data_IF_017651258606
#
_entry.id   IF_017651258606
#
_cell.length_a   1.000
_cell.length_b   1.000
_cell.length_c   1.000
_cell.angle_alpha   90.00
_cell.angle_beta   90.00
_cell.angle_gamma   90.00
#
_symmetry.space_group_name_H-M   'P 1'
#
loop_
_entity.id
_entity.type
_entity.pdbx_description
1 polymer ?
#
# COMPACT_ATOMS: atom_id res chain seq x y z
N UNK A 1 34.63 -50.22 44.50
CA UNK A 1 33.30 -48.80 44.09
C UNK A 1 33.91 -47.75 43.46
N UNK A 2 34.96 -47.78 42.41
CA UNK A 2 35.10 -47.35 41.31
C UNK A 2 34.13 -46.39 40.52
N UNK A 3 34.78 -45.58 40.45
CA UNK A 3 35.26 -44.08 39.74
C UNK A 3 33.83 -43.67 39.00
N UNK A 4 32.81 -43.74 39.98
CA UNK A 4 31.35 -42.66 39.43
C UNK A 4 31.48 -41.41 38.82
N UNK A 5 33.09 -40.86 38.99
CA UNK A 5 32.88 -39.20 38.82
C UNK A 5 33.54 -38.42 37.62
N UNK A 6 34.23 -39.94 37.06
CA UNK A 6 34.77 -39.58 35.57
C UNK A 6 33.82 -39.47 34.39
N UNK A 7 32.48 -40.94 34.26
CA UNK A 7 32.04 -40.91 33.61
C UNK A 7 30.78 -39.99 33.69
N UNK A 8 30.50 -39.08 34.55
CA UNK A 8 29.06 -37.31 34.28
C UNK A 8 30.32 -36.39 34.01
N UNK A 9 31.16 -36.36 34.11
CA UNK A 9 31.87 -34.96 33.71
C UNK A 9 32.57 -35.58 31.86
N UNK A 10 32.70 -36.09 31.72
CA UNK A 10 33.03 -36.65 30.11
C UNK A 10 32.02 -36.64 29.60
N UNK A 11 30.77 -37.14 29.88
CA UNK A 11 29.46 -36.99 29.31
C UNK A 11 28.88 -35.81 29.24
N UNK A 12 29.06 -35.06 30.10
CA UNK A 12 28.96 -33.49 29.87
C UNK A 12 29.75 -32.71 29.02
N UNK A 13 31.01 -33.08 28.87
CA UNK A 13 32.20 -32.03 27.74
C UNK A 13 31.36 -32.91 26.26
N UNK A 14 31.08 -33.83 26.89
CA UNK A 14 30.86 -34.52 25.20
C UNK A 14 29.17 -33.98 24.64
N UNK A 15 28.22 -33.84 25.78
CA UNK A 15 27.01 -32.71 25.38
C UNK A 15 27.44 -31.59 25.15
N UNK A 16 28.29 -30.60 25.53
CA UNK A 16 28.38 -29.59 25.70
C UNK A 16 29.13 -29.37 24.05
N UNK A 17 30.43 -30.18 23.78
CA UNK A 17 30.96 -30.20 22.61
C UNK A 17 29.29 -30.66 21.37
N UNK A 18 28.65 -31.47 21.97
CA UNK A 18 27.79 -31.45 20.54
C UNK A 18 26.74 -30.43 20.15
N UNK A 19 26.85 -29.90 21.78
CA UNK A 19 25.80 -28.56 21.74
C UNK A 19 26.54 -27.84 20.46
N UNK A 20 27.55 -27.09 20.46
CA UNK A 20 28.31 -25.89 19.93
C UNK A 20 28.36 -26.70 18.20
N UNK A 21 28.56 -28.03 18.71
CA UNK A 21 28.65 -28.71 16.76
C UNK A 21 26.81 -28.32 16.17
N UNK A 22 25.87 -28.39 16.94
CA UNK A 22 24.83 -28.22 16.36
C UNK A 22 23.92 -26.70 16.54
N UNK A 23 24.87 -25.63 17.18
CA UNK A 23 23.76 -24.37 17.36
C UNK A 23 25.04 -23.28 16.85
N UNK A 24 26.29 -23.51 16.56
CA UNK A 24 27.49 -22.75 16.13
C UNK A 24 26.97 -22.33 14.71
N UNK A 25 26.77 -23.31 13.84
CA UNK A 25 26.68 -23.38 12.08
C UNK A 25 26.27 -22.31 11.64
N UNK A 26 24.68 -22.58 12.74
CA UNK A 26 23.83 -21.28 11.84
C UNK A 26 23.72 -19.96 12.35
N UNK A 27 24.98 -19.32 12.90
CA UNK A 27 25.27 -18.12 13.06
C UNK A 27 25.83 -17.23 12.50
N UNK A 28 26.71 -17.86 11.06
CA UNK A 28 28.45 -17.02 10.80
C UNK A 28 27.38 -16.77 9.29
N UNK A 29 26.42 -17.24 9.00
CA UNK A 29 25.80 -16.83 7.43
C UNK A 29 24.59 -16.08 7.78
N UNK A 30 24.06 -15.66 9.22
CA UNK A 30 23.05 -15.03 9.68
C UNK A 30 23.37 -13.55 9.62
N UNK A 31 24.82 -12.71 9.53
CA UNK A 31 25.18 -11.37 9.54
C UNK A 31 24.97 -10.99 7.78
N UNK A 32 25.67 -11.30 6.87
CA UNK A 32 25.57 -11.06 5.79
C UNK A 32 24.18 -11.23 4.90
N UNK A 33 23.61 -12.04 5.72
CA UNK A 33 21.94 -11.70 5.04
C UNK A 33 21.25 -10.37 5.21
N UNK A 34 21.98 -10.10 7.29
CA UNK A 34 21.42 -8.91 7.86
C UNK A 34 21.69 -7.84 6.74
N UNK A 35 23.25 -7.97 6.88
CA UNK A 35 23.73 -6.82 6.15
C UNK A 35 23.03 -6.52 4.47
N UNK A 36 22.88 -7.19 3.62
CA UNK A 36 21.79 -7.47 2.49
C UNK A 36 20.51 -6.85 2.64
N UNK A 37 19.92 -7.49 4.34
CA UNK A 37 18.64 -6.90 4.07
C UNK A 37 18.35 -5.41 4.47
N UNK A 38 19.76 -4.71 5.11
CA UNK A 38 19.89 -3.50 5.82
C UNK A 38 19.64 -2.51 4.26
N UNK A 39 20.84 -3.48 3.68
CA UNK A 39 21.38 -2.18 2.22
C UNK A 39 19.63 -2.47 1.33
N UNK A 40 18.81 -3.44 1.04
CA UNK A 40 17.66 -3.13 0.41
C UNK A 40 16.70 -2.23 0.82
N UNK A 41 16.21 -2.52 2.40
CA UNK A 41 15.36 -1.83 3.43
C UNK A 41 15.76 -0.41 3.42
N UNK A 42 17.48 -0.20 2.88
CA UNK A 42 17.78 1.28 3.23
C UNK A 42 17.24 2.46 1.70
N UNK A 43 17.16 1.17 0.53
CA UNK A 43 17.09 1.63 -0.82
C UNK A 43 15.80 1.58 -0.89
N UNK A 44 14.91 0.66 -0.64
CA UNK A 44 13.18 1.30 -0.04
C UNK A 44 13.13 2.12 0.49
N UNK A 45 13.53 2.47 1.52
CA UNK A 45 13.21 3.66 2.56
C UNK A 45 13.56 5.06 2.01
N UNK A 46 14.57 5.12 1.27
CA UNK A 46 14.53 6.42 0.05
C UNK A 46 13.50 6.70 -0.68
N UNK A 47 13.31 5.33 -1.50
CA UNK A 47 11.96 5.44 -2.50
C UNK A 47 10.96 5.31 -1.76
N UNK A 48 10.02 4.84 -1.10
CA UNK A 48 9.67 5.17 0.11
C UNK A 48 8.73 6.64 0.46
N UNK A 49 10.23 7.76 0.53
CA UNK A 49 10.34 8.76 1.39
C UNK A 49 9.62 9.97 -0.21
N UNK A 50 9.91 9.04 -1.59
CA UNK A 50 9.73 10.51 -2.96
C UNK A 50 7.99 9.90 -3.24
N UNK A 51 7.20 8.61 -2.69
CA UNK A 51 6.28 7.93 -3.15
C UNK A 51 5.20 9.18 -3.10
N UNK A 52 4.37 10.10 -3.88
CA UNK A 52 3.11 9.95 -3.50
C UNK A 52 2.18 9.24 -2.41
N UNK A 53 1.49 9.22 -0.74
CA UNK A 53 0.66 8.89 -0.78
C UNK A 53 -0.81 8.23 -0.98
N UNK A 54 -0.76 7.19 -1.81
CA UNK A 54 -1.73 6.70 -2.70
C UNK A 54 -2.73 6.61 -1.47
N UNK A 55 -4.42 7.03 -2.10
CA UNK A 55 -5.68 7.11 -1.37
C UNK A 55 -5.93 5.26 -0.95
N UNK A 56 -5.46 4.57 -1.24
CA UNK A 56 -5.14 3.56 -0.30
C UNK A 56 -4.35 3.04 0.56
N UNK A 57 -3.41 3.88 0.43
CA UNK A 57 -1.90 3.94 2.00
C UNK A 57 -2.84 4.88 2.81
N UNK A 58 -3.62 6.03 2.64
CA UNK A 58 -3.95 7.03 3.09
C UNK A 58 -5.11 5.99 4.39
N UNK A 59 -5.89 5.36 3.03
CA UNK A 59 -7.12 4.54 3.78
C UNK A 59 -6.58 3.76 5.22
N UNK A 60 -5.24 2.63 4.74
CA UNK A 60 -4.51 1.48 5.42
C UNK A 60 -4.17 2.43 6.66
N UNK A 61 -3.21 3.30 6.70
CA UNK A 61 -3.23 3.87 7.98
C UNK A 61 -3.90 4.61 8.66
N UNK A 62 -4.99 5.38 8.27
CA UNK A 62 -6.03 5.49 8.66
C UNK A 62 -7.31 4.24 9.55
N UNK A 63 -7.43 3.04 8.69
CA UNK A 63 -7.49 2.08 9.72
C UNK A 63 -6.86 1.13 10.64
N UNK A 64 -5.60 1.41 10.61
CA UNK A 64 -4.20 0.86 11.41
C UNK A 64 -4.87 2.31 12.83
N UNK A 65 -4.81 3.32 12.84
CA UNK A 65 -4.90 3.90 13.63
C UNK A 65 -6.16 4.04 14.57
N UNK A 66 -7.64 3.84 13.55
CA UNK A 66 -8.55 3.36 14.36
C UNK A 66 -8.42 1.75 14.80
N UNK A 67 -7.56 1.11 14.61
CA UNK A 67 -7.55 -0.45 15.39
C UNK A 67 -6.30 -0.08 17.06
N UNK A 68 -5.33 0.77 16.41
CA UNK A 68 -4.99 0.68 17.75
C UNK A 68 -5.17 1.97 18.25
N UNK A 69 -6.00 2.91 18.80
CA UNK A 69 -6.27 3.53 19.89
C UNK A 69 -7.81 2.75 19.52
N UNK A 70 -8.66 2.00 19.12
CA UNK A 70 -9.34 0.91 19.50
C UNK A 70 -8.79 0.05 21.27
N UNK A 71 -7.92 -0.52 20.87
CA UNK A 71 -7.32 -1.61 21.69
C UNK A 71 -6.81 -0.63 22.95
N UNK A 72 -6.52 0.39 22.41
CA UNK A 72 -5.16 1.48 23.80
C UNK A 72 -7.36 2.11 24.38
N UNK A 73 -7.87 1.78 24.00
CA UNK A 73 -9.43 2.73 24.66
C UNK A 73 -9.81 1.36 25.59
N UNK A 74 -9.89 0.16 25.37
CA UNK A 74 -10.26 -0.81 25.58
C UNK A 74 -9.30 -1.02 26.91
N UNK A 75 -8.08 -1.00 26.60
CA UNK A 75 -6.99 -1.52 27.86
C UNK A 75 -7.46 -0.59 28.80
N UNK A 76 -7.64 1.26 28.47
CA UNK A 76 -7.47 2.09 29.21
C UNK A 76 -8.68 2.50 30.04
N UNK A 77 -10.13 1.81 29.13
CA UNK A 77 -11.05 2.27 29.78
C UNK A 77 -11.60 0.69 31.04
N UNK A 78 -10.88 -0.48 31.06
CA UNK A 78 -10.64 -1.42 31.42
C UNK A 78 -9.72 -1.20 33.24
N UNK A 79 -8.24 -0.32 32.48
CA UNK A 79 -7.93 0.15 33.40
C UNK A 79 -8.65 1.50 34.95
N UNK A 80 -9.50 2.22 34.02
CA UNK A 80 -10.18 2.67 34.57
C UNK A 80 -11.13 2.19 35.59
N UNK A 81 -12.11 1.32 35.28
CA UNK A 81 -12.55 0.17 36.16
C UNK A 81 -12.06 -0.36 37.03
N UNK A 82 -10.99 -0.86 36.70
CA UNK A 82 -10.75 -1.38 38.15
C UNK A 82 -9.75 -0.27 38.97
N UNK A 83 -9.22 0.69 38.20
CA UNK A 83 -9.20 1.76 39.39
C UNK A 83 -10.28 1.96 40.38
N UNK A 84 -10.91 2.29 39.74
CA UNK A 84 -12.27 2.72 40.57
C UNK A 84 -13.12 1.79 41.68
N UNK A 85 -12.61 0.41 41.18
CA UNK A 85 -12.37 -0.85 42.20
C UNK A 85 -11.98 -0.68 43.08
N UNK A 86 -10.36 -0.92 42.51
CA UNK A 86 -9.50 -0.71 43.94
C UNK A 86 -9.26 0.20 44.69
N UNK A 87 -10.17 1.49 44.29
CA UNK A 87 -10.30 2.74 45.21
C UNK A 87 -11.49 2.60 46.16
N UNK A 88 -12.35 1.75 46.24
CA UNK A 88 -12.89 1.36 47.74
C UNK A 88 -12.35 0.38 48.63
N UNK A 89 -10.78 -0.09 47.95
CA UNK A 89 -9.60 -0.38 49.30
C UNK A 89 -9.09 0.41 49.92
N UNK A 90 -8.25 1.08 48.61
CA UNK A 90 -7.47 2.40 49.08
C UNK A 90 -6.99 3.55 48.04
N UNK A 91 -7.51 4.30 48.48
CA UNK A 91 -7.39 6.08 48.04
C UNK A 91 -6.22 6.33 47.35
N UNK A 92 -5.07 5.48 47.16
CA UNK A 92 -4.36 6.09 46.21
C UNK A 92 -4.47 5.69 45.03
N UNK A 93 -5.61 4.43 44.79
CA UNK A 93 -5.85 4.36 43.26
C UNK A 93 -6.79 5.32 42.43
N UNK A 94 -7.03 6.37 42.98
CA UNK A 94 -7.49 7.53 42.25
C UNK A 94 -6.62 8.33 41.45
N UNK A 95 -5.39 7.89 41.58
CA UNK A 95 -4.42 8.35 40.85
C UNK A 95 -4.22 7.38 39.44
N UNK A 96 -4.60 6.35 39.46
CA UNK A 96 -4.83 5.34 38.17
C UNK A 96 -6.25 5.73 37.43
N UNK A 97 -7.34 6.03 38.11
CA UNK A 97 -8.38 6.44 37.15
C UNK A 97 -8.03 8.05 36.73
N UNK A 98 -7.79 9.06 37.74
CA UNK A 98 -7.30 10.40 37.17
C UNK A 98 -6.62 10.65 35.76
N UNK A 99 -5.87 9.34 35.54
CA UNK A 99 -4.60 9.19 34.08
C UNK A 99 -5.65 8.21 33.07
N UNK A 100 -6.17 7.31 33.50
CA UNK A 100 -6.74 6.04 32.84
C UNK A 100 -7.78 6.33 32.15
N UNK A 101 -8.47 7.21 32.52
CA UNK A 101 -10.36 7.87 32.34
C UNK A 101 -9.46 8.75 31.25
N UNK A 102 -9.08 9.92 31.16
CA UNK A 102 -8.43 11.08 30.23
C UNK A 102 -7.93 10.28 28.75
N UNK A 103 -7.05 9.62 29.39
CA UNK A 103 -6.35 8.09 28.30
C UNK A 103 -7.36 7.86 27.38
N UNK A 104 -8.51 7.09 28.51
CA UNK A 104 -9.72 6.13 27.43
C UNK A 104 -10.76 7.70 26.70
N UNK A 105 -10.99 8.58 27.21
CA UNK A 105 -11.83 9.43 26.81
C UNK A 105 -11.11 10.20 25.13
N UNK A 106 -9.43 10.84 25.78
CA UNK A 106 -9.12 10.97 24.26
C UNK A 106 -8.38 9.91 23.11
N UNK A 107 -8.38 8.70 23.83
CA UNK A 107 -8.47 7.46 22.04
C UNK A 107 -9.71 7.27 22.18
N UNK A 108 -11.07 7.63 22.71
CA UNK A 108 -12.11 7.33 21.76
C UNK A 108 -12.63 8.33 20.92
N UNK A 109 -11.80 9.21 20.91
CA UNK A 109 -12.28 10.40 19.88
C UNK A 109 -10.92 10.70 19.20
N UNK A 110 -10.35 10.31 19.17
CA UNK A 110 -9.17 9.36 18.11
C UNK A 110 -9.59 8.88 17.48
N UNK A 111 -10.55 7.76 17.58
CA UNK A 111 -10.67 6.70 17.27
C UNK A 111 -11.65 6.59 16.54
N UNK A 112 -13.33 7.59 16.90
CA UNK A 112 -14.13 8.02 15.96
C UNK A 112 -13.37 8.67 14.92
N UNK A 113 -12.78 10.11 14.96
CA UNK A 113 -12.16 10.58 14.30
C UNK A 113 -11.47 9.77 12.78
N UNK A 114 -10.76 9.09 12.89
CA UNK A 114 -10.18 7.79 12.39
C UNK A 114 -11.38 7.22 11.65
N UNK A 115 -12.26 6.51 12.27
CA UNK A 115 -13.11 5.90 11.61
C UNK A 115 -14.08 6.84 10.41
N UNK A 116 -14.33 7.80 10.86
CA UNK A 116 -15.45 8.38 9.92
C UNK A 116 -14.72 9.05 8.98
N UNK A 117 -13.06 9.56 8.91
CA UNK A 117 -12.68 9.67 8.10
C UNK A 117 -12.32 8.85 6.81
N UNK A 118 -12.32 7.36 7.35
CA UNK A 118 -11.91 6.12 6.90
C UNK A 118 -13.12 5.96 5.70
N UNK A 119 -14.32 5.66 6.81
CA UNK A 119 -14.94 5.83 6.01
C UNK A 119 -15.94 6.53 4.90
N UNK A 120 -15.66 8.05 4.87
CA UNK A 120 -15.51 8.77 4.25
C UNK A 120 -14.77 9.06 2.83
N UNK A 121 -13.11 8.69 2.96
CA UNK A 121 -12.61 7.90 2.03
C UNK A 121 -12.74 6.89 1.25
N UNK A 122 -13.04 5.60 1.79
CA UNK A 122 -13.38 4.30 1.23
C UNK A 122 -14.86 4.68 0.38
N UNK A 123 -15.81 5.41 1.01
CA UNK A 123 -16.92 5.75 -0.18
C UNK A 123 -16.40 6.73 -1.52
N UNK A 124 -15.33 7.72 -1.39
CA UNK A 124 -14.72 7.96 -2.57
C UNK A 124 -14.59 7.13 -3.49
N UNK A 125 -13.56 6.18 -2.40
CA UNK A 125 -12.96 5.17 -3.59
C UNK A 125 -14.02 4.59 -4.25
N UNK A 126 -14.60 3.70 -3.55
CA UNK A 126 -15.95 3.25 -4.05
C UNK A 126 -16.43 3.99 -5.10
N UNK A 127 -17.25 5.04 -4.68
CA UNK A 127 -17.76 6.14 -5.53
C UNK A 127 -16.93 5.92 -7.37
N UNK A 128 -15.94 6.73 -6.96
CA UNK A 128 -14.76 6.26 -8.11
C UNK A 128 -14.75 5.47 -9.08
N UNK A 129 -14.66 4.11 -8.17
CA UNK A 129 -14.97 2.72 -8.95
C UNK A 129 -16.20 2.94 -9.56
N UNK A 130 -17.25 2.81 -9.15
CA UNK A 130 -18.73 2.85 -9.78
C UNK A 130 -18.48 3.85 -10.88
N UNK A 131 -17.99 5.08 -10.67
CA UNK A 131 -17.92 5.86 -11.70
C UNK A 131 -17.67 5.52 -13.03
N UNK A 132 -16.51 4.83 -13.07
CA UNK A 132 -15.32 4.54 -14.01
C UNK A 132 -16.39 2.90 -14.71
N UNK A 133 -17.22 2.40 -14.07
CA UNK A 133 -18.01 1.19 -14.47
C UNK A 133 -19.10 1.73 -14.76
N UNK A 134 -19.96 2.81 -14.76
CA UNK A 134 -21.00 3.21 -15.02
C UNK A 134 -20.79 4.08 -16.68
N UNK A 135 -19.32 4.59 -16.90
CA UNK A 135 -18.98 5.25 -17.97
C UNK A 135 -18.57 3.79 -18.86
N UNK A 136 -17.76 3.43 -18.40
CA UNK A 136 -17.19 2.44 -19.41
C UNK A 136 -18.69 1.05 -19.89
N UNK A 137 -19.67 1.08 -19.10
CA UNK A 137 -21.33 0.42 -19.66
C UNK A 137 -22.05 1.63 -20.47
N UNK A 138 -22.03 2.99 -20.22
CA UNK A 138 -22.65 3.58 -21.23
C UNK A 138 -21.73 4.15 -22.74
N UNK A 139 -20.49 4.31 -22.48
CA UNK A 139 -19.65 4.12 -23.31
C UNK A 139 -20.09 2.59 -24.59
N UNK A 140 -19.29 1.85 -23.70
CA UNK A 140 -20.08 0.12 -24.66
C UNK A 140 -21.76 0.07 -25.35
N UNK A 141 -22.97 1.16 -24.33
CA UNK A 141 -23.64 1.03 -25.06
C UNK A 141 -24.13 2.17 -26.05
N UNK A 142 -23.69 3.13 -26.18
CA UNK A 142 -22.84 3.95 -27.20
C UNK A 142 -22.81 3.19 -28.15
N UNK A 143 -21.62 2.65 -28.63
CA UNK A 143 -20.48 1.55 -29.21
C UNK A 143 -21.52 0.83 -29.90
N UNK A 144 -22.38 0.01 -29.29
CA UNK A 144 -23.11 -1.28 -29.39
C UNK A 144 -24.57 -0.49 -30.81
N UNK A 145 -24.81 0.88 -30.23
CA UNK A 145 -26.43 1.34 -31.10
C UNK A 145 -25.25 1.77 -32.61
N UNK A 146 -24.32 2.47 -32.52
CA UNK A 146 -23.29 3.06 -34.09
C UNK A 146 -23.50 1.80 -34.93
N UNK A 147 -23.01 0.71 -34.87
CA UNK A 147 -23.57 -0.53 -35.00
C UNK A 147 -22.03 -0.88 -36.92
N UNK A 148 -21.29 0.62 -36.41
CA UNK A 148 -20.51 0.65 -37.54
C UNK A 148 -19.09 0.44 -36.69
N UNK A 149 -18.04 -0.73 -37.49
CA UNK A 149 -16.64 -0.98 -36.76
C UNK A 149 -16.30 0.02 -37.06
N UNK A 150 -15.56 0.42 -35.35
CA UNK A 150 -14.82 1.80 -35.26
C UNK A 150 -13.32 0.96 -34.74
N UNK A 151 -12.43 1.27 -35.11
CA UNK A 151 -10.75 0.79 -34.61
C UNK A 151 -10.86 1.12 -32.68
N UNK A 152 -10.50 0.00 -32.32
CA UNK A 152 -10.38 0.66 -30.49
C UNK A 152 -9.39 1.12 -30.57
N UNK A 153 -9.36 2.68 -30.07
CA UNK A 153 -8.41 3.56 -29.77
C UNK A 153 -7.62 2.90 -28.75
N UNK A 154 -6.18 3.16 -28.77
CA UNK A 154 -4.90 2.58 -27.81
C UNK A 154 -5.43 3.44 -26.77
N UNK A 155 -5.19 3.38 -25.28
CA UNK A 155 -5.48 3.54 -24.49
C UNK A 155 -4.90 4.91 -24.24
N UNK A 156 -5.48 6.20 -23.72
CA UNK A 156 -4.61 7.79 -23.44
C UNK A 156 -3.49 7.26 -23.01
N UNK A 157 -1.94 8.09 -23.36
CA UNK A 157 -1.35 7.95 -21.81
C UNK A 157 -1.04 8.11 -20.99
N UNK A 158 -1.18 7.19 -20.00
CA UNK A 158 -1.46 7.84 -18.61
C UNK A 158 -1.01 9.09 -18.01
N UNK A 159 -2.18 9.71 -17.85
CA UNK A 159 -1.22 11.54 -17.04
C UNK A 159 -0.27 10.93 -16.17
N UNK A 160 1.16 11.72 -15.91
CA UNK A 160 1.62 11.94 -15.12
C UNK A 160 0.43 12.77 -14.02
N UNK A 161 -0.14 12.73 -13.19
CA UNK A 161 -0.92 13.44 -12.58
C UNK A 161 -0.42 13.32 -10.95
N UNK A 162 0.53 13.85 -11.45
CA UNK A 162 1.04 14.60 -10.09
C UNK A 162 0.46 15.51 -8.93
N UNK A 163 -0.40 15.27 -8.25
CA UNK A 163 -1.27 15.23 -7.72
C UNK A 163 -0.46 17.14 -6.79
N UNK A 164 -1.08 18.19 -7.03
CA UNK A 164 -0.60 19.22 -6.69
C UNK A 164 0.33 20.33 -7.83
N UNK A 165 0.26 19.51 -8.72
CA UNK A 165 1.34 20.34 -10.09
C UNK A 165 -0.25 20.80 -11.05
N UNK A 166 -0.25 22.10 -11.33
CA UNK A 166 -0.60 22.72 -12.54
C UNK A 166 -0.55 21.81 -13.63
N UNK A 167 -1.53 20.92 -14.07
CA UNK A 167 -1.77 20.25 -15.13
C UNK A 167 -1.31 21.37 -16.32
N UNK A 168 -0.04 21.97 -17.05
CA UNK A 168 0.05 22.84 -17.51
C UNK A 168 0.12 21.80 -18.57
N UNK A 169 -0.77 22.26 -19.69
CA UNK A 169 -0.63 21.35 -20.94
C UNK A 169 0.92 21.40 -21.52
N UNK A 170 1.45 20.36 -21.85
CA UNK A 170 2.93 19.99 -22.35
C UNK A 170 2.63 20.34 -23.71
N UNK A 171 3.23 20.95 -24.00
CA UNK A 171 3.48 22.47 -25.06
C UNK A 171 2.60 22.41 -26.32
N UNK A 172 1.60 23.42 -26.67
CA UNK A 172 1.24 23.79 -28.11
C UNK A 172 1.36 22.41 -29.01
N UNK A 173 0.59 21.00 -29.28
CA UNK A 173 0.89 20.11 -29.98
C UNK A 173 0.54 20.76 -31.75
N UNK A 174 1.50 21.44 -31.96
CA UNK A 174 1.18 22.19 -33.03
C UNK A 174 1.30 20.66 -34.33
N UNK A 175 0.02 20.27 -34.65
CA UNK A 175 -0.54 19.26 -35.84
C UNK A 175 0.36 19.52 -36.67
N UNK A 176 1.45 19.04 -36.91
CA UNK A 176 2.16 18.75 -38.62
C UNK A 176 1.16 17.81 -39.37
N UNK A 177 0.48 19.17 -39.92
CA UNK A 177 -0.24 19.27 -41.14
C UNK A 177 0.27 18.88 -42.24
N UNK A 178 1.08 18.05 -42.65
CA UNK A 178 1.71 17.27 -43.56
C UNK A 178 0.33 16.83 -44.37
N UNK A 179 -0.69 17.70 -45.18
CA UNK A 179 -1.53 17.56 -46.18
C UNK A 179 -1.06 15.55 -47.19
N UNK A 180 -1.63 14.59 -46.19
CA UNK A 180 -1.39 13.06 -46.86
C UNK A 180 -1.92 13.79 -48.55
N UNK A 181 -0.70 13.85 -49.64
CA UNK A 181 -0.99 13.67 -50.66
C UNK A 181 -1.79 12.54 -51.37
N UNK A 182 -3.43 13.08 -51.43
CA UNK A 182 -4.65 12.54 -52.11
C UNK A 182 -4.06 12.47 -53.45
N UNK A 183 -3.54 11.08 -54.14
CA UNK A 183 -3.18 11.81 -55.39
C UNK A 183 -4.25 12.10 -56.33
N UNK A 184 -4.04 12.63 -57.20
CA UNK A 184 -5.67 12.82 -57.90
C UNK A 184 -6.34 11.28 -58.73
N UNK A 185 -7.82 11.90 -58.85
CA UNK A 185 -8.16 11.05 -59.59
C UNK A 185 -7.74 10.43 -60.83
N UNK A 186 -6.97 11.75 -61.94
CA UNK A 186 -6.26 11.54 -63.24
C UNK A 186 -4.92 10.40 -63.12
N UNK A 187 -4.21 10.81 -61.67
CA UNK A 187 -2.84 10.39 -61.38
C UNK A 187 -3.34 9.09 -61.03
N UNK A 188 -4.34 8.26 -60.28
CA UNK A 188 -5.03 7.50 -60.16
C UNK A 188 -4.84 6.57 -61.79
N UNK A 189 -5.77 6.74 -62.43
CA UNK A 189 -6.18 6.52 -64.00
C UNK A 189 -4.73 6.24 -64.82
N UNK A 190 -3.62 6.83 -64.11
CA UNK A 190 -2.36 7.19 -65.37
C UNK A 190 -1.81 5.65 -64.53
N UNK A 191 -1.84 5.72 -63.57
CA UNK A 191 -1.45 4.51 -62.60
C UNK A 191 -2.11 3.44 -62.88
N UNK A 192 -3.13 3.65 -63.55
CA UNK A 192 -4.15 2.37 -63.81
C UNK A 192 -3.47 1.54 -65.15
N UNK A 193 -3.77 2.92 -65.73
CA UNK A 193 -3.55 2.64 -67.28
C UNK A 193 -2.33 1.85 -67.82
N UNK A 194 -1.12 2.60 -66.86
CA UNK A 194 0.49 2.26 -66.80
C UNK A 194 0.49 0.34 -66.43
N UNK A 195 -0.44 0.02 -65.40
CA UNK A 195 -0.34 -1.16 -65.13
C UNK A 195 -1.21 -2.20 -66.25
N UNK A 196 -1.75 -1.68 -66.64
CA UNK A 196 -2.68 -2.73 -68.20
C UNK A 196 -1.42 -2.76 -69.39
N UNK A 197 -0.69 -1.76 -69.45
CA UNK A 197 0.28 -1.40 -70.41
C UNK A 197 1.28 -2.60 -70.43
N UNK A 198 1.66 -3.61 -68.89
CA UNK A 198 2.56 -4.64 -68.90
C UNK A 198 1.42 -6.03 -69.07
#
# INVERSE_FOLDING_TARGET
MENSAGLGGITLVVAAVVWLFIFVPGYTKRSQIKETTKLIQAARRTEEKSRVLTDDDRLRRLISTQRGFSIIFILATLAAIASVVAATAQNSWWFGFAIAFPLSLGSLIIQRAAASQAAKLAGNIHRARQRVRANASKSQAQMAKDRQWSPNPLPDPMPEVKRGELVQPLAEVIEISAPKKSLASKEIDEILARRRAI
#
